data_IF_898983477115
#
_entry.id   IF_898983477115
#
_cell.length_a   1.000
_cell.length_b   1.000
_cell.length_c   1.000
_cell.angle_alpha   90.00
_cell.angle_beta   90.00
_cell.angle_gamma   90.00
#
_symmetry.space_group_name_H-M   'P 1'
#
loop_
_entity.id
_entity.type
_entity.pdbx_description
1 polymer ?
#
# COMPACT_ATOMS: atom_id res chain seq x y z
N UNK A 1 1.81 2.30 -13.15
CA UNK A 1 2.61 1.76 -12.29
C UNK A 1 1.78 2.58 -10.89
N UNK A 2 1.59 3.53 -10.75
CA UNK A 2 0.82 4.25 -9.60
C UNK A 2 -0.54 3.49 -9.48
N UNK A 3 -1.43 3.90 -11.04
CA UNK A 3 -2.54 2.93 -10.37
C UNK A 3 -2.73 1.73 -10.41
N UNK A 4 -1.80 0.66 -10.37
CA UNK A 4 -1.78 -0.64 -9.89
C UNK A 4 -1.92 -0.66 -8.62
N UNK A 5 -0.74 0.04 -7.83
CA UNK A 5 -1.00 0.03 -6.33
C UNK A 5 -2.26 1.18 -5.62
N UNK A 6 -2.46 2.04 -6.53
CA UNK A 6 -3.96 2.26 -6.14
C UNK A 6 -5.27 1.56 -6.00
N UNK A 7 -4.89 0.99 -7.20
CA UNK A 7 -5.72 -0.19 -7.11
C UNK A 7 -5.79 -1.26 -5.95
N UNK A 8 -4.23 -1.77 -5.30
CA UNK A 8 -4.19 -2.58 -4.58
C UNK A 8 -4.52 -1.97 -3.00
N UNK A 9 -4.28 -0.74 -3.01
CA UNK A 9 -4.60 0.00 -1.81
C UNK A 9 -6.60 0.11 -1.86
N UNK A 10 -7.02 0.72 -2.88
CA UNK A 10 -8.21 0.60 -2.81
C UNK A 10 -9.28 -0.82 -2.84
N UNK A 11 -8.31 -1.92 -2.74
CA UNK A 11 -9.17 -3.49 -2.31
C UNK A 11 -9.17 -3.53 -1.02
N UNK A 12 -7.83 -3.16 -0.76
CA UNK A 12 -7.57 -3.60 0.96
C UNK A 12 -8.71 -2.55 1.53
N UNK A 13 -8.70 -1.14 0.76
CA UNK A 13 -9.70 0.04 2.07
C UNK A 13 -11.39 -0.66 1.53
N UNK A 14 -11.41 -1.09 0.37
CA UNK A 14 -13.00 -1.82 0.50
C UNK A 14 -12.99 -3.16 1.56
N UNK A 15 -12.08 -3.66 1.60
CA UNK A 15 -12.36 -4.80 2.44
C UNK A 15 -12.65 -3.91 3.96
N UNK A 16 -11.95 -3.15 4.56
CA UNK A 16 -11.80 -2.33 5.64
C UNK A 16 -13.67 -1.94 5.59
N UNK A 17 -14.29 -1.99 4.46
CA UNK A 17 -15.10 -0.59 4.12
C UNK A 17 -15.29 0.67 4.17
N UNK A 18 -14.35 0.83 4.24
CA UNK A 18 -13.17 2.50 4.06
C UNK A 18 -13.85 2.81 2.38
N UNK A 19 -14.10 4.17 2.24
CA UNK A 19 -13.83 4.75 0.84
C UNK A 19 -12.57 4.58 0.23
N UNK A 20 -12.15 4.66 -1.08
CA UNK A 20 -11.53 4.28 -2.28
C UNK A 20 -10.53 5.54 -1.72
N UNK A 21 -9.77 5.60 -1.83
CA UNK A 21 -8.75 6.62 -2.40
C UNK A 21 -9.15 7.10 -4.03
N UNK A 22 -9.32 7.99 -4.57
CA UNK A 22 -8.91 8.64 -5.69
C UNK A 22 -7.52 8.84 -5.67
N UNK A 23 -6.54 9.04 -5.22
CA UNK A 23 -4.84 9.53 -5.56
C UNK A 23 -4.33 9.30 -4.11
N UNK A 24 -3.39 8.58 -4.50
CA UNK A 24 -2.28 8.27 -3.15
C UNK A 24 -1.14 9.71 -3.49
N UNK A 25 -1.05 9.97 -2.62
CA UNK A 25 0.45 11.01 -2.73
C UNK A 25 1.59 10.33 -1.71
N UNK A 26 2.84 10.43 -2.54
CA UNK A 26 4.06 9.73 -1.72
C UNK A 26 4.31 10.19 -0.23
N UNK A 27 3.86 10.86 -0.53
CA UNK A 27 3.85 11.88 1.38
C UNK A 27 2.93 11.72 2.43
N UNK A 28 1.93 10.56 2.03
CA UNK A 28 1.04 10.15 2.33
C UNK A 28 1.77 9.02 3.46
N UNK A 29 1.35 8.70 4.82
CA UNK A 29 1.45 7.37 5.96
C UNK A 29 0.58 6.39 5.42
N UNK A 30 1.15 5.34 5.66
CA UNK A 30 0.45 4.20 4.77
C UNK A 30 -0.50 4.10 6.53
N UNK A 31 0.41 4.33 8.03
CA UNK A 31 -0.46 4.27 9.41
C UNK A 31 -1.82 5.31 9.28
N UNK A 32 -1.13 6.54 9.12
CA UNK A 32 -1.63 7.32 9.60
C UNK A 32 -2.93 8.12 8.55
N UNK A 33 -2.10 7.91 7.40
CA UNK A 33 -3.63 8.42 6.47
C UNK A 33 -4.67 7.73 5.77
N UNK A 34 -4.08 6.45 5.33
CA UNK A 34 -4.55 5.12 4.59
C UNK A 34 -5.18 4.61 5.93
N UNK A 35 -4.67 4.68 7.48
CA UNK A 35 -5.45 3.63 8.02
C UNK A 35 -4.68 2.45 7.92
N UNK A 36 -3.94 2.21 7.40
CA UNK A 36 -3.49 0.40 7.47
C UNK A 36 -2.69 -0.09 8.88
N UNK A 37 -3.19 -1.08 9.42
CA UNK A 37 -2.96 -1.46 10.60
C UNK A 37 -1.70 -3.09 9.64
N UNK A 38 -1.05 -3.11 11.37
CA UNK A 38 -0.03 -4.42 10.36
C UNK A 38 -0.34 -5.41 10.00
N UNK A 39 -1.64 -5.62 9.72
CA UNK A 39 -2.58 -6.83 9.09
C UNK A 39 -2.71 -6.38 7.78
N UNK A 40 -3.12 -4.96 7.76
CA UNK A 40 -3.27 -4.20 6.32
C UNK A 40 -1.97 -4.44 5.18
N UNK A 41 -0.49 -3.70 6.54
CA UNK A 41 0.77 -3.94 5.91
C UNK A 41 1.02 -5.10 4.85
N UNK A 42 0.63 -6.17 5.44
CA UNK A 42 1.09 -7.38 5.79
C UNK A 42 0.26 -8.03 3.97
N UNK A 43 -1.21 -7.69 4.11
CA UNK A 43 -2.08 -8.04 3.30
C UNK A 43 -1.50 -7.05 1.53
N UNK A 44 -1.08 -5.59 2.09
CA UNK A 44 -0.70 -4.76 1.14
C UNK A 44 0.45 -5.16 0.79
N UNK A 45 1.76 -5.97 1.24
CA UNK A 45 2.90 -6.50 0.36
C UNK A 45 3.07 -7.97 -0.10
N UNK A 46 1.77 -8.51 -0.03
CA UNK A 46 1.53 -9.88 -0.48
C UNK A 46 0.95 -9.55 -1.76
N UNK A 47 -0.13 -8.28 -1.58
CA UNK A 47 -0.94 -8.40 -3.44
C UNK A 47 0.24 -7.53 -3.75
N UNK A 48 1.42 -6.67 -3.64
CA UNK A 48 2.02 -5.82 -4.35
C UNK A 48 3.15 -7.10 -4.75
N UNK A 49 3.59 -8.15 -3.92
CA UNK A 49 4.34 -9.11 -4.40
C UNK A 49 3.90 -10.52 -5.43
N UNK A 50 2.50 -10.50 -5.43
CA UNK A 50 1.40 -10.88 -6.86
C UNK A 50 1.81 -10.48 -7.42
N UNK A 51 1.60 -9.26 -7.93
CA UNK A 51 0.93 -8.14 -8.72
C UNK A 51 2.55 -7.81 -9.70
N UNK A 52 3.14 -7.41 -8.57
CA UNK A 52 4.60 -6.80 -8.95
C UNK A 52 5.85 -7.89 -8.92
N UNK A 53 5.65 -8.49 -8.15
CA UNK A 53 6.93 -9.13 -8.13
C UNK A 53 7.76 -9.10 -7.09
N UNK A 54 7.59 -7.83 -6.24
CA UNK A 54 8.51 -7.54 -4.84
C UNK A 54 7.95 -7.05 -3.81
N UNK A 55 8.91 -7.69 -2.94
CA UNK A 55 8.83 -7.34 -1.65
C UNK A 55 8.89 -6.04 -0.89
N UNK A 56 8.14 -5.50 -0.26
CA UNK A 56 8.63 -3.75 -0.24
C UNK A 56 9.00 -3.70 1.40
N UNK A 57 9.45 -5.15 1.63
CA UNK A 57 8.95 -4.77 3.44
C UNK A 57 10.22 -6.05 3.39
N UNK A 58 10.66 -6.48 2.70
CA UNK A 58 11.76 -7.23 2.33
C UNK A 58 13.49 -6.74 3.26
N UNK A 59 13.43 -5.12 2.94
CA UNK A 59 14.65 -4.47 3.93
C UNK A 59 14.02 -3.67 5.12
N UNK A 60 12.56 -3.67 5.31
CA UNK A 60 12.37 -3.22 6.86
C UNK A 60 10.94 -2.98 6.27
N UNK A 61 10.10 -2.39 7.51
CA UNK A 61 9.25 -1.82 7.14
C UNK A 61 8.50 -0.23 6.37
N UNK A 62 8.10 -0.05 5.70
CA UNK A 62 7.13 0.59 4.96
C UNK A 62 6.69 1.77 5.70
N UNK A 63 6.33 3.07 5.96
CA UNK A 63 5.85 3.86 6.39
C UNK A 63 5.29 4.51 5.11
N UNK A 64 5.53 5.15 4.56
CA UNK A 64 4.80 6.01 3.95
C UNK A 64 4.74 5.55 2.14
N UNK A 65 3.32 6.10 1.16
CA UNK A 65 3.28 5.54 0.27
C UNK A 65 5.05 5.81 -1.09
N UNK A 66 5.43 6.96 -0.64
CA UNK A 66 7.03 6.56 -0.94
C UNK A 66 7.81 5.81 -1.03
N UNK A 67 8.27 5.27 -0.30
CA UNK A 67 9.22 3.72 0.37
C UNK A 67 8.92 2.88 -0.72
N UNK A 68 7.02 2.84 -0.93
CA UNK A 68 6.76 1.71 -1.62
C UNK A 68 6.52 2.16 -2.86
N UNK A 69 6.79 3.14 -3.50
CA UNK A 69 7.22 3.66 -4.96
C UNK A 69 8.76 3.75 -5.06
N UNK A 70 9.80 4.01 -4.27
CA UNK A 70 10.81 3.84 -4.20
C UNK A 70 11.62 1.70 -4.63
N UNK A 71 10.69 1.20 -4.08
CA UNK A 71 10.39 -0.26 -4.06
C UNK A 71 10.17 -0.69 -5.49
N UNK A 72 8.98 -0.39 -5.87
CA UNK A 72 8.23 -0.39 -7.10
C UNK A 72 9.63 -0.95 -8.53
#
# INVERSE_FOLDING_TARGET
>A
MQEKLLTIINSIKKNKFEEPVLEIKPEQKLREDLNFDSFDLAELTVKIEEEFGVDIFEDGLVNSVDEIYAKL
#
